data_IF_162432685827
#
_entry.id   IF_162432685827
#
_cell.length_a   1.000
_cell.length_b   1.000
_cell.length_c   1.000
_cell.angle_alpha   90.00
_cell.angle_beta   90.00
_cell.angle_gamma   90.00
#
_symmetry.space_group_name_H-M   'P 1'
#
loop_
_entity.id
_entity.type
_entity.pdbx_description
1 polymer ?
#
# COMPACT_ATOMS: atom_id res chain seq x y z
N UNK A 1 -6.78 -19.55 -12.87
CA UNK A 1 -7.14 -18.23 -13.44
C UNK A 1 -6.94 -17.40 -12.61
N UNK A 2 -5.72 -16.51 -12.16
CA UNK A 2 -5.58 -15.21 -10.89
C UNK A 2 -6.80 -14.52 -11.67
N UNK A 3 -7.67 -14.29 -10.39
CA UNK A 3 -8.80 -13.41 -10.30
C UNK A 3 -7.85 -12.04 -10.55
N UNK A 4 -8.38 -11.58 -11.79
CA UNK A 4 -8.15 -9.75 -11.67
C UNK A 4 -8.05 -8.98 -10.52
N UNK A 5 -7.00 -8.09 -10.12
CA UNK A 5 -7.55 -7.09 -9.64
C UNK A 5 -7.98 -5.95 -10.13
N UNK A 6 -9.48 -6.10 -9.30
CA UNK A 6 -10.43 -4.75 -9.77
C UNK A 6 -10.30 -3.47 -9.67
N UNK A 7 -9.38 -3.47 -8.08
CA UNK A 7 -9.18 -1.95 -7.54
C UNK A 7 -7.80 -1.90 -6.88
N UNK A 8 -7.36 -1.02 -6.57
CA UNK A 8 -5.80 -0.52 -6.39
C UNK A 8 -6.34 0.70 -4.95
N UNK A 9 -5.66 0.58 -3.97
CA UNK A 9 -5.31 1.63 -3.08
C UNK A 9 -4.14 2.05 -2.97
N UNK A 10 -3.62 3.13 -3.21
CA UNK A 10 -1.85 3.40 -2.75
C UNK A 10 -2.13 4.44 -1.71
N UNK A 11 -0.94 4.27 -0.78
CA UNK A 11 -0.70 4.60 0.01
C UNK A 11 0.55 5.64 -0.38
N UNK A 12 0.65 6.95 -0.10
CA UNK A 12 1.58 7.70 -0.52
C UNK A 12 2.10 8.35 0.92
N UNK A 13 3.80 7.94 0.36
CA UNK A 13 4.26 8.60 1.66
C UNK A 13 5.92 8.42 1.29
N UNK A 14 6.91 8.77 2.46
CA UNK A 14 8.43 8.35 2.13
C UNK A 14 8.94 7.75 2.50
N UNK A 15 9.40 6.56 2.23
CA UNK A 15 10.09 5.71 2.65
C UNK A 15 11.68 6.05 3.48
N UNK A 16 11.81 5.66 4.57
CA UNK A 16 12.97 6.35 5.70
C UNK A 16 12.20 6.29 7.00
N UNK A 17 13.00 6.26 8.25
CA UNK A 17 13.01 6.16 9.36
C UNK A 17 12.47 8.24 9.72
N UNK A 18 13.26 8.97 9.03
CA UNK A 18 12.92 10.37 9.22
C UNK A 18 11.88 10.98 8.44
N UNK A 19 11.11 10.19 7.61
CA UNK A 19 9.58 10.22 7.56
C UNK A 19 8.19 9.70 7.99
N UNK A 20 8.50 8.52 9.21
CA UNK A 20 7.73 8.39 9.56
C UNK A 20 6.55 8.84 10.62
N UNK A 21 6.92 10.08 11.38
CA UNK A 21 6.09 11.15 12.30
C UNK A 21 6.01 12.01 11.27
N UNK A 22 5.97 11.78 9.82
CA UNK A 22 5.31 13.35 9.19
C UNK A 22 4.12 13.31 8.58
N UNK A 23 3.26 14.32 8.64
CA UNK A 23 2.35 14.36 7.60
C UNK A 23 2.04 13.72 6.45
N UNK A 24 3.42 13.59 5.99
CA UNK A 24 3.91 12.76 4.43
C UNK A 24 3.31 11.51 4.13
N UNK A 25 3.56 11.08 5.75
CA UNK A 25 3.49 9.30 5.64
C UNK A 25 1.97 8.91 6.40
N UNK A 26 0.86 9.89 6.37
CA UNK A 26 -0.21 9.34 6.66
C UNK A 26 -0.78 8.51 5.92
N UNK A 27 -0.79 8.82 4.23
CA UNK A 27 -0.85 7.38 3.43
C UNK A 27 -0.58 6.37 3.42
N UNK A 28 0.67 5.99 4.62
CA UNK A 28 1.67 4.89 4.34
C UNK A 28 0.35 4.04 5.57
N UNK A 29 0.50 4.85 6.66
CA UNK A 29 -0.29 4.50 8.08
C UNK A 29 -1.57 4.22 7.91
N UNK A 30 -2.34 4.96 6.97
CA UNK A 30 -3.75 4.48 6.63
C UNK A 30 -3.96 2.85 5.61
N UNK A 31 -3.17 2.98 5.25
CA UNK A 31 -2.91 2.06 3.93
C UNK A 31 -2.33 0.37 4.87
N UNK A 32 -1.63 0.78 5.92
CA UNK A 32 -1.19 -0.34 7.02
C UNK A 32 -2.03 -0.54 7.94
N UNK A 33 -2.94 0.20 8.44
CA UNK A 33 -4.23 -0.08 9.57
C UNK A 33 -5.18 -0.38 8.96
N UNK A 34 -5.44 -0.41 7.13
CA UNK A 34 -6.67 -0.92 6.50
C UNK A 34 -6.08 -2.31 6.31
N UNK A 35 -4.90 -2.84 6.14
CA UNK A 35 -4.42 -3.92 5.92
C UNK A 35 -4.64 -4.88 7.19
N UNK A 36 -4.34 -4.57 8.05
CA UNK A 36 -4.41 -5.06 9.50
C UNK A 36 -5.52 -5.59 9.38
N UNK A 37 -6.58 -3.91 9.70
CA UNK A 37 -7.94 -4.22 10.03
C UNK A 37 -9.20 -5.28 9.07
N UNK A 38 -8.68 -5.43 7.62
CA UNK A 38 -9.35 -6.49 6.97
C UNK A 38 -8.70 -7.44 7.03
N UNK A 39 -7.55 -7.81 8.02
CA UNK A 39 -7.00 -9.22 7.53
C UNK A 39 -6.21 -9.43 6.12
N UNK A 40 -5.47 -8.38 5.42
CA UNK A 40 -4.94 -8.40 4.51
C UNK A 40 -3.73 -9.51 4.54
N UNK A 41 -3.01 -9.84 3.51
CA UNK A 41 -1.95 -10.64 3.87
C UNK A 41 -0.65 -10.00 4.09
N UNK A 42 0.27 -10.12 5.04
CA UNK A 42 1.60 -8.88 4.83
C UNK A 42 1.86 -8.41 3.33
N UNK A 43 2.46 -7.41 3.98
CA UNK A 43 2.93 -6.02 2.57
C UNK A 43 4.01 -7.17 2.28
N UNK A 44 4.17 -7.32 0.74
CA UNK A 44 5.70 -8.16 0.41
C UNK A 44 6.36 -7.34 -0.50
N UNK A 45 7.60 -7.59 -0.84
CA UNK A 45 8.54 -6.59 -2.26
C UNK A 45 7.60 -6.82 -3.77
N UNK A 46 7.53 -6.07 -4.06
CA UNK A 46 6.72 -6.06 -5.76
C UNK A 46 7.23 -4.73 -6.49
N UNK A 47 8.34 -4.81 -7.46
CA UNK A 47 8.74 -3.36 -8.52
C UNK A 47 9.07 -2.67 -7.44
N UNK A 48 8.14 -1.92 -7.69
CA UNK A 48 9.29 -0.37 -7.24
C UNK A 48 8.94 0.05 -5.89
N UNK A 49 7.86 -1.06 -4.90
CA UNK A 49 6.94 -0.64 -4.04
C UNK A 49 6.77 -2.17 -3.32
N UNK A 50 5.93 -1.90 -2.04
CA UNK A 50 5.30 -3.00 -1.36
C UNK A 50 3.85 -2.83 -1.42
N UNK A 51 3.79 -4.52 -1.67
CA UNK A 51 2.24 -5.01 -2.10
C UNK A 51 1.78 -5.86 -1.40
N UNK A 52 0.17 -4.95 -0.61
CA UNK A 52 -0.31 -6.51 -0.02
C UNK A 52 -1.86 -6.71 -1.08
N UNK A 53 -2.38 -8.19 -1.39
CA UNK A 53 -3.57 -8.15 -2.39
C UNK A 53 -4.29 -9.53 -1.01
N UNK A 54 -5.61 -9.31 -1.69
CA UNK A 54 -6.57 -9.92 -1.10
C UNK A 54 -8.19 -9.58 -1.99
N UNK A 55 -9.12 -10.23 -0.58
CA UNK A 55 -10.64 -9.80 -0.99
C UNK A 55 -11.03 -8.64 -0.57
N UNK A 56 -11.91 -8.20 -1.12
CA UNK A 56 -11.73 -6.97 -0.20
C UNK A 56 -13.96 -6.48 -1.03
N UNK A 57 -14.55 -7.03 -0.03
CA UNK A 57 -16.32 -6.79 -0.58
C UNK A 57 -16.36 -7.37 -2.06
N UNK A 58 -15.95 -9.06 -1.79
CA UNK A 58 -16.00 -9.37 -3.27
C UNK A 58 -15.55 -8.98 -4.37
N UNK A 59 -14.62 -8.91 -4.08
CA UNK A 59 -13.35 -8.22 -5.26
C UNK A 59 -12.16 -8.31 -5.15
N UNK A 60 -10.91 -8.31 -5.75
CA UNK A 60 -9.95 -8.49 -5.61
C UNK A 60 -9.30 -7.33 -5.50
N UNK A 61 -8.59 -6.80 -4.58
CA UNK A 61 -8.03 -5.54 -4.07
C UNK A 61 -6.45 -5.83 -3.87
N UNK A 62 -5.79 -4.61 -4.97
CA UNK A 62 -4.33 -4.45 -4.11
C UNK A 62 -4.56 -3.46 -3.73
N UNK A 63 -3.41 -3.61 -2.31
CA UNK A 63 -3.03 -2.17 -1.70
C UNK A 63 -1.34 -2.22 -1.62
N UNK A 64 -1.32 -0.86 -2.19
CA UNK A 64 0.16 -0.86 -2.10
C UNK A 64 1.01 0.53 -1.63
N UNK A 65 2.22 0.67 -1.26
CA UNK A 65 3.37 1.26 -0.45
C UNK A 65 4.23 1.56 -1.68
N UNK A 66 4.67 2.73 -2.45
CA UNK A 66 5.97 2.77 -3.19
C UNK A 66 6.65 3.18 -2.34
N UNK A 67 7.72 2.65 -2.23
CA UNK A 67 9.04 3.17 -1.98
C UNK A 67 9.83 3.76 -2.62
N UNK A 68 9.85 4.52 -3.79
CA UNK A 68 10.29 5.39 -4.13
C UNK A 68 9.77 6.69 -3.26
N UNK A 69 11.02 7.64 -3.49
CA UNK A 69 11.02 8.78 -2.60
C UNK A 69 10.23 9.45 -3.58
N UNK A 70 8.95 10.59 -2.92
CA UNK A 70 7.99 11.32 -3.84
C UNK A 70 8.35 12.13 -4.87
N UNK A 71 9.44 12.50 -4.33
CA UNK A 71 10.17 14.09 -5.64
C UNK A 71 10.53 13.32 -7.09
N UNK A 72 9.28 11.83 -7.49
CA UNK A 72 9.45 12.13 -8.74
C UNK A 72 7.84 10.68 -8.97
N UNK A 73 6.90 10.72 -8.26
CA UNK A 73 5.57 10.74 -8.03
C UNK A 73 4.87 11.02 -8.90
N UNK A 74 4.89 12.14 -9.62
CA UNK A 74 3.92 12.65 -10.47
C UNK A 74 3.90 11.69 -12.05
#
# INVERSE_FOLDING_TARGET
MEAEVRRLVVGLGNPGPEYEDTRHNVGFRIVEAFVARERLPAFHRKGGGLESQGSFGGSRLAVLKPLLYMNRSG
#
